data_IF_964441899241
#
_entry.id   IF_964441899241
#
_cell.length_a   1.000
_cell.length_b   1.000
_cell.length_c   1.000
_cell.angle_alpha   90.00
_cell.angle_beta   90.00
_cell.angle_gamma   90.00
#
_symmetry.space_group_name_H-M   'P 1'
#
loop_
_entity.id
_entity.type
_entity.pdbx_description
1 polymer ?
#
# COMPACT_ATOMS: atom_id res chain seq x y z
N UNK A 1 -46.80 -3.51 -4.77
CA UNK A 1 -45.22 -3.31 -4.13
C UNK A 1 -44.90 -3.44 -2.60
N UNK A 2 -44.67 -4.75 -2.40
CA UNK A 2 -44.07 -4.75 -0.92
C UNK A 2 -42.82 -3.81 -0.57
N UNK A 3 -42.64 -3.13 0.15
CA UNK A 3 -42.11 -1.93 0.70
C UNK A 3 -40.71 -2.80 1.09
N UNK A 4 -39.76 -3.18 -0.02
CA UNK A 4 -38.40 -2.87 0.34
C UNK A 4 -38.05 -1.41 0.38
N UNK A 5 -38.01 -1.04 2.13
CA UNK A 5 -38.08 0.20 2.46
C UNK A 5 -37.00 1.53 1.21
N UNK A 6 -37.37 2.00 0.63
CA UNK A 6 -36.86 2.90 -0.45
C UNK A 6 -36.19 3.88 0.17
N UNK A 7 -36.79 4.75 1.85
CA UNK A 7 -36.68 5.28 2.46
C UNK A 7 -35.38 4.38 3.29
N UNK A 8 -35.16 3.17 3.57
CA UNK A 8 -33.91 2.60 4.12
C UNK A 8 -32.92 2.03 3.12
N UNK A 9 -33.36 1.91 2.19
CA UNK A 9 -32.28 2.05 0.84
C UNK A 9 -31.63 3.33 0.51
N UNK A 10 -31.84 4.40 0.54
CA UNK A 10 -31.78 5.76 0.53
C UNK A 10 -31.00 6.58 1.69
N UNK A 11 -31.30 5.65 2.95
CA UNK A 11 -30.71 5.95 4.07
C UNK A 11 -29.06 5.02 4.05
N UNK A 12 -29.66 4.23 3.87
CA UNK A 12 -28.27 3.02 3.86
C UNK A 12 -26.95 3.87 2.56
N UNK A 13 -27.21 4.38 1.88
CA UNK A 13 -26.44 4.74 0.17
C UNK A 13 -25.91 6.11 0.50
N UNK A 14 -27.03 7.24 1.48
CA UNK A 14 -26.69 8.49 1.46
C UNK A 14 -25.40 8.29 3.22
N UNK A 15 -25.85 6.94 3.90
CA UNK A 15 -24.43 7.17 5.03
C UNK A 15 -23.62 6.20 4.55
N UNK A 16 -23.71 5.48 3.28
CA UNK A 16 -22.27 5.39 2.49
C UNK A 16 -21.80 6.30 1.37
N UNK A 17 -22.14 7.44 1.05
CA UNK A 17 -21.38 8.28 0.28
C UNK A 17 -21.61 9.63 0.80
N UNK A 18 -21.86 9.69 1.99
CA UNK A 18 -21.69 10.99 2.85
C UNK A 18 -22.12 12.28 2.13
N UNK A 19 -23.37 11.61 1.54
CA UNK A 19 -24.27 12.67 0.87
C UNK A 19 -25.81 13.28 1.48
N UNK A 20 -26.11 14.25 1.17
CA UNK A 20 -27.28 14.60 1.93
C UNK A 20 -28.57 13.25 1.26
N UNK A 21 -29.57 12.81 1.75
CA UNK A 21 -30.80 11.86 0.53
C UNK A 21 -31.35 13.15 -0.17
N UNK A 22 -31.22 14.45 -0.04
CA UNK A 22 -32.53 15.16 -1.31
C UNK A 22 -31.30 15.44 -2.34
N UNK A 23 -29.68 14.92 -2.37
CA UNK A 23 -29.16 15.29 -3.42
C UNK A 23 -29.12 13.83 -4.37
N UNK A 24 -29.42 12.97 -4.33
CA UNK A 24 -29.35 11.93 -4.36
C UNK A 24 -31.19 11.01 -5.47
N UNK A 25 -30.43 11.19 -6.43
CA UNK A 25 -31.79 10.85 -7.70
C UNK A 25 -32.29 9.39 -7.79
N UNK A 26 -33.02 9.47 -8.07
CA UNK A 26 -33.67 7.54 -8.75
C UNK A 26 -32.59 6.93 -9.89
N UNK A 27 -31.91 8.43 -10.83
CA UNK A 27 -30.76 8.09 -11.81
C UNK A 27 -29.60 8.10 -11.66
N UNK A 28 -29.51 8.70 -10.64
CA UNK A 28 -27.83 9.42 -10.24
C UNK A 28 -27.26 8.21 -10.25
N UNK A 29 -26.02 8.21 -10.52
CA UNK A 29 -24.96 7.07 -10.48
C UNK A 29 -23.90 7.12 -9.31
N UNK A 30 -24.31 6.44 -8.25
CA UNK A 30 -23.79 6.16 -7.08
C UNK A 30 -22.12 6.06 -6.71
N UNK A 31 -21.58 5.61 -7.89
CA UNK A 31 -20.04 5.56 -7.95
C UNK A 31 -19.63 6.99 -8.37
N UNK A 32 -19.99 7.77 -9.10
CA UNK A 32 -20.35 9.26 -9.16
C UNK A 32 -20.13 10.45 -7.40
N UNK A 33 -21.36 9.89 -6.67
CA UNK A 33 -21.18 10.33 -5.41
C UNK A 33 -20.28 9.55 -4.59
N UNK A 34 -19.49 8.89 -5.01
CA UNK A 34 -18.15 8.21 -4.13
C UNK A 34 -18.45 7.31 -3.24
N UNK A 35 -19.76 6.46 -3.27
CA UNK A 35 -19.62 5.26 -3.15
C UNK A 35 -18.85 4.04 -3.69
N UNK A 36 -17.56 3.56 -2.97
CA UNK A 36 -16.55 2.72 -3.62
C UNK A 36 -17.17 1.30 -3.21
N UNK A 37 -16.31 0.23 -3.78
CA UNK A 37 -16.45 -1.18 -4.16
C UNK A 37 -16.33 -1.30 -2.12
N UNK A 38 -16.14 -1.11 -1.41
CA UNK A 38 -15.80 -1.62 0.14
C UNK A 38 -17.75 -1.23 0.66
N UNK A 39 -18.08 -0.44 0.60
CA UNK A 39 -19.18 0.13 0.94
C UNK A 39 -20.37 -1.01 0.25
N UNK A 40 -20.20 -0.78 -1.16
CA UNK A 40 -21.36 -1.62 -1.82
C UNK A 40 -20.81 -3.40 -1.56
N UNK A 41 -19.83 -3.61 -1.21
CA UNK A 41 -19.71 -4.99 -1.02
C UNK A 41 -20.44 -4.86 1.09
N UNK A 42 -20.36 -3.97 1.40
CA UNK A 42 -21.19 -3.98 2.62
C UNK A 42 -22.46 -3.86 2.95
N UNK A 43 -23.46 -3.16 2.16
CA UNK A 43 -24.59 -3.25 1.60
C UNK A 43 -25.15 -4.60 1.18
N UNK A 44 -24.68 -5.21 0.69
CA UNK A 44 -24.40 -6.77 -0.25
C UNK A 44 -24.69 -7.36 0.79
N UNK A 45 -23.68 -7.67 1.88
CA UNK A 45 -23.34 -8.50 3.03
C UNK A 45 -24.76 -8.16 3.82
N UNK A 46 -25.05 -6.83 3.97
CA UNK A 46 -26.36 -6.80 4.77
C UNK A 46 -27.79 -7.10 4.52
N UNK A 47 -28.00 -6.98 2.79
CA UNK A 47 -28.87 -7.35 1.99
C UNK A 47 -29.24 -9.02 2.33
N UNK A 48 -28.09 -9.99 1.89
CA UNK A 48 -27.71 -10.70 2.15
C UNK A 48 -28.07 -11.75 3.13
N UNK A 49 -27.74 -11.18 4.23
CA UNK A 49 -27.98 -11.38 5.82
C UNK A 49 -29.21 -11.02 6.28
N UNK A 50 -30.51 -10.07 5.45
CA UNK A 50 -31.68 -9.84 5.90
C UNK A 50 -32.70 -11.10 4.52
N UNK A 51 -31.75 -11.50 4.06
CA UNK A 51 -32.52 -13.01 3.29
C UNK A 51 -32.63 -11.99 1.67
N UNK A 52 -32.61 -11.18 1.52
CA UNK A 52 -32.50 -10.92 -0.56
C UNK A 52 -31.29 -11.40 -1.44
N UNK A 53 -31.34 -12.06 -2.26
CA UNK A 53 -30.89 -13.05 -3.03
C UNK A 53 -30.15 -11.29 -3.83
N UNK A 54 -28.88 -10.83 -3.74
CA UNK A 54 -28.20 -9.48 -4.36
C UNK A 54 -26.75 -10.20 -4.61
N UNK A 55 -26.30 -9.31 -5.58
CA UNK A 55 -24.94 -9.87 -5.83
C UNK A 55 -24.26 -8.28 -6.03
N UNK A 56 -22.84 -8.53 -6.01
CA UNK A 56 -22.47 -6.77 -5.91
C UNK A 56 -22.35 -6.92 -8.28
N UNK A 57 -21.98 -7.89 -8.74
CA UNK A 57 -21.78 -7.76 -9.95
C UNK A 57 -23.23 -7.13 -10.76
N UNK A 58 -24.41 -7.67 -9.97
CA UNK A 58 -25.68 -6.93 -10.73
C UNK A 58 -26.15 -5.70 -10.27
N UNK A 59 -25.45 -5.39 -8.88
CA UNK A 59 -26.18 -3.89 -8.22
C UNK A 59 -24.64 -2.65 -9.23
N UNK A 60 -23.17 -3.61 -9.34
CA UNK A 60 -22.18 -2.41 -10.36
C UNK A 60 -22.91 -2.48 -11.80
N UNK A 61 -23.62 -3.23 -11.97
CA UNK A 61 -23.77 -3.38 -13.76
C UNK A 61 -24.68 -1.66 -13.90
N UNK A 62 -25.86 -1.17 -12.57
CA UNK A 62 -26.28 -0.34 -12.89
C UNK A 62 -26.48 0.46 -11.64
N UNK A 63 -25.44 1.08 -10.97
CA UNK A 63 -25.21 1.81 -10.03
C UNK A 63 -26.03 2.40 -9.61
N UNK A 64 -27.57 3.00 -9.72
CA UNK A 64 -28.60 4.00 -9.12
C UNK A 64 -29.77 3.60 -8.47
N UNK A 65 -30.06 4.67 -7.44
CA UNK A 65 -31.06 4.30 -6.51
C UNK A 65 -32.24 3.44 -6.93
N UNK A 66 -32.86 4.21 -8.24
CA UNK A 66 -33.91 3.63 -8.80
C UNK A 66 -33.65 1.82 -9.74
N UNK A 67 -32.61 1.75 -10.16
CA UNK A 67 -32.18 0.43 -10.28
C UNK A 67 -32.29 -0.74 -9.55
N UNK A 68 -31.39 -0.40 -8.15
CA UNK A 68 -31.90 -0.94 -6.38
C UNK A 68 -32.81 -1.26 -6.11
N UNK A 69 -33.44 -0.17 -6.28
CA UNK A 69 -35.18 -0.53 -5.72
C UNK A 69 -35.95 -1.46 -6.27
N UNK A 70 -35.91 -1.66 -8.02
CA UNK A 70 -36.52 -2.59 -8.33
C UNK A 70 -35.68 -4.03 -8.36
N UNK A 71 -34.70 -3.80 -8.29
CA UNK A 71 -33.57 -5.24 -8.24
C UNK A 71 -34.24 -5.82 -6.69
N UNK A 72 -34.39 -5.24 -5.67
CA UNK A 72 -34.76 -5.62 -4.40
C UNK A 72 -36.06 -5.73 -4.28
N UNK A 73 -36.76 -4.88 -4.62
CA UNK A 73 -38.45 -5.24 -4.48
C UNK A 73 -38.50 -6.77 -5.83
N UNK A 74 -38.40 -7.11 -6.63
CA UNK A 74 -38.19 -8.10 -7.14
C UNK A 74 -37.50 -9.29 -6.66
N UNK A 75 -36.21 -9.36 -5.78
CA UNK A 75 -36.26 -10.50 -4.88
C UNK A 75 -36.65 -10.16 -3.47
N UNK A 76 -37.47 -9.69 -2.99
CA UNK A 76 -38.42 -9.79 -2.08
C UNK A 76 -38.74 -11.04 -1.64
N UNK A 77 -38.48 -12.07 -1.33
CA UNK A 77 -38.76 -13.63 -0.98
C UNK A 77 -38.37 -14.23 -1.36
N UNK A 78 -36.88 -14.22 -2.28
CA UNK A 78 -36.02 -15.27 -2.90
C UNK A 78 -34.80 -15.40 -1.32
N UNK A 79 -35.27 -16.09 -0.43
CA UNK A 79 -34.11 -16.08 0.21
C UNK A 79 -32.59 -16.37 -0.55
N UNK A 80 -31.63 -15.33 -0.11
CA UNK A 80 -30.07 -16.01 -0.80
C UNK A 80 -29.59 -17.11 -0.12
N UNK A 81 -29.37 -18.03 -1.27
CA UNK A 81 -28.65 -19.16 -0.66
C UNK A 81 -28.20 -19.23 0.35
N UNK A 82 -28.19 -19.88 1.28
CA UNK A 82 -26.88 -19.54 2.55
C UNK A 82 -25.53 -20.38 1.97
N UNK A 83 -24.82 -19.23 2.21
CA UNK A 83 -23.63 -19.67 2.05
C UNK A 83 -23.42 -21.45 2.58
N UNK A 84 -23.04 -22.04 1.89
CA UNK A 84 -22.20 -23.51 2.48
C UNK A 84 -21.58 -23.20 3.40
N UNK A 85 -22.09 -24.04 4.50
CA UNK A 85 -21.19 -24.51 6.03
C UNK A 85 -19.87 -24.63 5.61
N UNK A 86 -19.48 -23.44 6.55
CA UNK A 86 -17.63 -24.20 6.59
C UNK A 86 -17.31 -25.37 6.92
N UNK A 87 -16.68 -26.13 6.31
CA UNK A 87 -16.30 -27.43 6.29
C UNK A 87 -15.53 -27.59 7.44
N UNK A 88 -16.62 -27.97 8.43
CA UNK A 88 -15.17 -29.12 9.93
C UNK A 88 -14.15 -29.26 9.44
N UNK A 89 -13.11 -29.46 10.11
CA UNK A 89 -11.78 -29.60 10.17
C UNK A 89 -11.77 -31.12 10.53
N UNK A 90 -11.32 -31.99 9.46
CA UNK A 90 -11.31 -33.29 9.56
C UNK A 90 -10.67 -33.72 11.47
N UNK A 91 -11.03 -34.66 11.47
CA UNK A 91 -11.16 -35.25 13.22
C UNK A 91 -9.26 -35.20 13.64
N UNK A 92 -8.33 -35.48 12.76
CA UNK A 92 -7.12 -35.15 12.59
C UNK A 92 -6.93 -33.57 12.23
N UNK A 93 -7.23 -32.71 12.76
CA UNK A 93 -6.93 -31.41 12.49
C UNK A 93 -7.13 -30.35 10.51
N UNK A 94 -7.34 -31.91 9.70
CA UNK A 94 -6.87 -30.87 8.66
C UNK A 94 -7.87 -30.38 7.84
N UNK A 95 -7.58 -29.46 6.84
CA UNK A 95 -8.74 -28.75 6.05
C UNK A 95 -8.59 -28.58 4.93
N UNK A 96 -9.44 -28.39 3.66
CA UNK A 96 -8.97 -28.25 3.04
C UNK A 96 -8.38 -26.83 2.54
N UNK A 97 -7.72 -26.47 1.88
CA UNK A 97 -6.76 -25.10 1.36
C UNK A 97 -8.12 -24.77 0.46
N UNK A 98 -8.07 -23.26 0.45
CA UNK A 98 -8.51 -21.74 -0.08
C UNK A 98 -7.85 -22.06 -1.25
N UNK A 99 -8.51 -21.92 -1.97
CA UNK A 99 -8.27 -21.48 -3.62
C UNK A 99 -6.88 -20.43 -3.76
N UNK A 100 -6.90 -19.54 -3.21
CA UNK A 100 -5.73 -18.37 -2.60
C UNK A 100 -4.75 -18.96 -2.13
N UNK A 101 -4.71 -19.96 -0.96
CA UNK A 101 -3.54 -20.58 -0.05
C UNK A 101 -2.95 -21.85 -1.12
N UNK A 102 -3.86 -22.51 -2.38
CA UNK A 102 -3.65 -23.33 -2.97
C UNK A 102 -2.53 -22.06 -4.01
N UNK A 103 -3.20 -21.12 -4.66
CA UNK A 103 -2.52 -20.34 -5.61
C UNK A 103 -1.04 -19.91 -4.67
N UNK A 104 -1.13 -19.42 -3.88
CA UNK A 104 -0.06 -19.21 -3.15
C UNK A 104 1.21 -20.09 -2.96
N UNK A 105 0.99 -21.02 -2.85
CA UNK A 105 1.89 -22.16 -2.61
C UNK A 105 2.11 -23.17 -3.60
N UNK A 106 1.10 -22.88 -4.89
CA UNK A 106 1.55 -23.22 -6.44
C UNK A 106 2.77 -22.04 -6.60
N UNK A 107 2.46 -20.82 -6.54
CA UNK A 107 3.39 -19.95 -7.17
C UNK A 107 4.46 -19.76 -6.42
N UNK A 108 4.77 -20.76 -5.47
CA UNK A 108 6.08 -20.61 -4.34
C UNK A 108 6.70 -21.92 -4.23
N UNK A 109 6.21 -22.68 -5.30
CA UNK A 109 6.93 -23.94 -5.38
C UNK A 109 8.34 -23.48 -6.65
N UNK A 110 9.29 -24.44 -6.58
CA UNK A 110 10.83 -24.10 -7.05
C UNK A 110 10.31 -24.19 -8.74
N UNK A 111 9.04 -25.29 -8.98
CA UNK A 111 9.22 -25.20 -10.56
C UNK A 111 8.43 -23.94 -11.38
N UNK A 112 8.29 -22.83 -10.73
CA UNK A 112 7.80 -21.59 -11.42
C UNK A 112 8.91 -21.09 -11.31
N UNK A 113 8.91 -20.40 -12.58
CA UNK A 113 10.53 -19.65 -13.02
C UNK A 113 10.35 -18.58 -12.43
N UNK A 114 9.38 -17.78 -11.51
CA UNK A 114 9.35 -16.46 -10.55
C UNK A 114 9.24 -16.99 -9.07
N UNK A 115 9.19 -18.30 -8.63
CA UNK A 115 8.66 -19.25 -7.55
C UNK A 115 9.74 -18.69 -6.27
N UNK A 116 9.42 -18.76 -5.26
CA UNK A 116 10.03 -18.02 -4.04
C UNK A 116 10.46 -16.71 -4.13
N UNK A 117 10.10 -15.48 -5.16
CA UNK A 117 10.20 -14.37 -5.16
C UNK A 117 9.03 -13.16 -4.80
N UNK A 118 9.30 -12.79 -3.90
CA UNK A 118 7.87 -11.47 -4.02
C UNK A 118 7.93 -10.54 -4.80
N UNK A 119 6.19 -10.63 -5.70
CA UNK A 119 6.05 -10.02 -6.83
C UNK A 119 6.44 -8.96 -7.11
N UNK A 120 5.97 -7.85 -5.80
CA UNK A 120 6.29 -6.59 -5.50
C UNK A 120 7.63 -5.99 -5.79
N UNK A 121 8.89 -6.85 -5.52
CA UNK A 121 10.31 -6.27 -5.06
C UNK A 121 10.63 -6.61 -6.61
N UNK A 122 10.65 -6.88 -7.68
CA UNK A 122 11.34 -7.74 -8.68
C UNK A 122 11.51 -6.72 -9.90
N UNK A 123 10.66 -6.14 -10.29
CA UNK A 123 10.55 -5.09 -11.30
C UNK A 123 11.61 -3.57 -10.91
N UNK A 124 11.26 -2.85 -9.64
CA UNK A 124 12.00 -1.58 -9.37
C UNK A 124 13.82 -2.08 -8.99
N UNK A 125 13.38 -3.42 -8.35
CA UNK A 125 15.04 -3.95 -8.00
C UNK A 125 16.06 -4.05 -9.09
N UNK A 126 15.45 -4.72 -10.01
CA UNK A 126 16.16 -5.68 -11.51
C UNK A 126 16.89 -4.30 -12.24
N UNK A 127 16.04 -3.63 -12.11
CA UNK A 127 16.93 -1.68 -12.68
C UNK A 127 17.64 -0.94 -12.66
N UNK A 128 17.59 -1.04 -10.96
CA UNK A 128 18.70 -0.31 -9.97
C UNK A 128 20.02 -1.24 -10.29
N UNK A 129 19.61 -2.37 -10.14
CA UNK A 129 20.56 -3.41 -9.56
C UNK A 129 21.61 -3.56 -11.10
N UNK A 130 21.14 -3.33 -12.16
CA UNK A 130 22.18 -3.79 -13.20
C UNK A 130 23.16 -2.16 -13.31
N UNK A 131 22.61 -1.11 -12.88
CA UNK A 131 23.67 0.37 -12.98
C UNK A 131 24.74 0.31 -11.65
N UNK A 132 24.12 -0.47 -10.45
CA UNK A 132 25.16 -0.13 -9.48
C UNK A 132 26.02 -1.80 -9.63
N UNK A 133 25.23 -2.68 -10.11
CA UNK A 133 26.29 -4.15 -9.94
C UNK A 133 27.62 -3.81 -10.90
N UNK A 134 27.96 -2.95 -11.57
CA UNK A 134 29.12 -2.46 -12.71
C UNK A 134 29.99 -1.62 -12.15
N UNK A 135 29.61 -1.16 -10.48
CA UNK A 135 30.82 -0.64 -9.79
C UNK A 135 31.27 -1.53 -8.81
N UNK A 136 31.01 -3.02 -8.37
CA UNK A 136 31.65 -4.25 -7.49
C UNK A 136 30.72 -3.83 -6.29
N UNK A 137 30.64 -4.47 -5.47
CA UNK A 137 30.04 -4.99 -3.91
C UNK A 137 30.55 -3.96 -3.06
N UNK A 138 31.89 -3.64 -3.03
CA UNK A 138 33.12 -2.83 -2.16
C UNK A 138 32.99 -1.68 -2.27
N UNK A 139 33.08 -0.97 -3.63
CA UNK A 139 33.02 0.19 -4.02
C UNK A 139 31.82 0.95 -4.05
N UNK A 140 30.64 0.01 -4.18
CA UNK A 140 29.41 0.58 -4.10
C UNK A 140 28.92 1.23 -2.87
N UNK A 141 29.27 0.07 -1.52
CA UNK A 141 29.02 0.23 0.05
C UNK A 141 29.80 1.37 0.55
N UNK A 142 31.28 2.02 -0.14
CA UNK A 142 31.68 3.19 0.00
C UNK A 142 31.09 4.33 -0.57
N UNK A 143 30.63 4.26 -2.01
CA UNK A 143 30.16 5.38 -2.77
C UNK A 143 28.77 5.79 -1.93
N UNK A 144 27.95 4.61 -2.13
CA UNK A 144 26.77 5.11 -1.13
C UNK A 144 26.69 5.95 -0.07
N UNK A 145 27.79 6.09 0.95
CA UNK A 145 27.49 7.01 1.76
C UNK A 145 27.49 8.74 1.13
N UNK A 146 28.41 8.34 0.28
CA UNK A 146 28.37 10.15 -0.27
C UNK A 146 26.72 10.51 -0.93
N UNK A 147 26.07 9.56 -1.63
CA UNK A 147 24.53 9.73 -2.27
C UNK A 147 23.79 9.48 -1.58
N UNK A 148 22.49 10.19 -0.76
CA UNK A 148 21.93 9.56 0.09
C UNK A 148 20.59 8.63 -0.92
N UNK A 149 19.96 8.71 -1.72
CA UNK A 149 19.10 7.61 -2.38
C UNK A 149 19.87 6.61 -2.78
N UNK A 150 21.09 6.25 -3.47
CA UNK A 150 21.59 5.27 -3.12
C UNK A 150 21.91 4.57 -1.91
N UNK A 151 21.90 5.16 -0.86
CA UNK A 151 22.53 4.80 0.60
C UNK A 151 20.89 3.96 1.40
N UNK A 152 19.75 4.57 0.85
CA UNK A 152 18.22 3.92 0.50
C UNK A 152 18.33 2.76 0.63
N UNK A 153 18.59 1.98 -1.03
CA UNK A 153 18.43 1.23 -1.51
C UNK A 153 19.90 0.00 -1.34
N UNK A 154 20.59 0.50 -0.81
CA UNK A 154 21.88 -0.33 -0.63
C UNK A 154 21.77 -1.48 0.30
N UNK A 155 21.28 -1.15 1.37
CA UNK A 155 21.50 -2.05 2.68
C UNK A 155 20.76 -2.94 2.27
N UNK A 156 19.13 -2.80 1.92
CA UNK A 156 18.50 -3.78 1.11
C UNK A 156 18.87 -4.83 0.53
N UNK A 157 19.69 -3.97 -0.88
CA UNK A 157 20.10 -4.52 -2.22
C UNK A 157 21.15 -5.55 -1.40
N UNK A 158 21.90 -5.03 -1.02
CA UNK A 158 23.07 -5.77 -0.42
C UNK A 158 22.49 -7.45 0.48
N UNK A 159 21.89 -7.19 1.20
CA UNK A 159 20.86 -7.94 1.91
C UNK A 159 20.33 -9.44 0.50
N UNK A 160 19.43 -8.72 -0.14
CA UNK A 160 19.02 -9.33 -1.20
C UNK A 160 20.07 -10.43 -2.10
N UNK A 161 21.21 -9.34 -2.19
CA UNK A 161 22.28 -10.11 -3.23
C UNK A 161 23.31 -11.08 -2.96
N UNK A 162 22.96 -11.41 -1.48
CA UNK A 162 23.66 -12.15 -0.68
C UNK A 162 24.85 -11.88 -0.15
N UNK A 163 25.43 -10.44 0.12
CA UNK A 163 26.68 -9.89 0.35
C UNK A 163 27.06 -10.69 1.78
N UNK A 164 28.11 -11.28 1.71
CA UNK A 164 28.73 -11.71 2.91
C UNK A 164 28.46 -10.49 4.09
N UNK A 165 28.13 -10.64 5.28
CA UNK A 165 27.73 -9.73 6.22
C UNK A 165 29.54 -9.00 6.71
N UNK A 166 31.03 -10.36 6.84
CA UNK A 166 31.75 -9.35 6.83
C UNK A 166 32.25 -8.78 5.82
N UNK A 167 32.05 -8.70 4.86
CA UNK A 167 32.80 -7.82 3.49
C UNK A 167 31.33 -6.40 3.82
N UNK A 168 30.49 -6.74 3.84
CA UNK A 168 29.41 -5.70 4.25
C UNK A 168 29.62 -4.84 5.51
N UNK A 169 29.81 -5.36 6.64
CA UNK A 169 30.61 -4.74 8.04
C UNK A 169 31.83 -3.85 7.92
N UNK A 170 32.67 -4.52 7.32
CA UNK A 170 34.33 -3.93 7.06
C UNK A 170 34.15 -2.70 6.08
N UNK A 171 33.17 -2.13 4.85
CA UNK A 171 33.54 -1.40 3.95
C UNK A 171 32.60 -0.08 4.64
N UNK A 172 31.63 -0.97 5.16
CA UNK A 172 30.35 -0.01 5.98
C UNK A 172 31.29 0.53 7.15
N UNK A 173 31.96 0.19 7.89
CA UNK A 173 33.04 0.72 9.13
C UNK A 173 34.39 1.85 8.24
N UNK A 174 34.40 1.31 7.33
CA UNK A 174 35.52 2.07 6.74
C UNK A 174 35.55 3.11 5.92
N UNK A 175 33.78 3.19 5.37
CA UNK A 175 33.01 4.21 4.71
C UNK A 175 32.52 5.08 5.63
N UNK A 176 32.35 5.24 6.76
CA UNK A 176 32.00 5.51 7.82
C UNK A 176 33.14 6.38 8.47
N UNK A 177 34.23 6.02 8.98
CA UNK A 177 35.44 6.39 9.47
C UNK A 177 35.65 7.75 8.50
N UNK A 178 35.68 7.45 6.99
CA UNK A 178 36.06 8.00 5.87
C UNK A 178 35.48 9.23 5.53
N UNK A 179 33.97 8.98 5.74
CA UNK A 179 32.88 10.41 5.80
C UNK A 179 33.09 11.10 6.48
N UNK A 180 32.99 10.52 7.89
CA UNK A 180 32.94 11.39 9.14
C UNK A 180 34.53 12.23 9.20
N UNK A 181 35.53 11.41 9.22
CA UNK A 181 36.95 12.24 8.78
C UNK A 181 37.01 13.35 7.78
N UNK A 182 36.32 13.12 6.51
CA UNK A 182 36.13 13.97 5.55
C UNK A 182 35.30 15.48 5.96
N UNK A 183 34.07 15.07 6.48
CA UNK A 183 32.92 15.96 6.72
C UNK A 183 33.83 16.35 8.06
N UNK A 184 34.41 16.57 8.66
CA UNK A 184 34.95 17.04 9.97
C UNK A 184 36.21 17.80 9.57
N UNK A 185 37.16 17.30 8.87
CA UNK A 185 38.38 17.55 8.28
C UNK A 185 37.89 19.60 7.03
N UNK A 186 36.95 19.08 6.52
CA UNK A 186 36.12 20.09 5.40
C UNK A 186 35.52 21.01 6.79
N UNK A 187 34.87 20.45 7.38
CA UNK A 187 34.47 21.83 8.72
C UNK A 187 35.15 22.34 9.11
N UNK A 188 36.23 21.85 9.50
CA UNK A 188 37.71 22.88 9.97
C UNK A 188 38.32 23.81 9.34
N UNK A 189 38.42 23.28 7.97
CA UNK A 189 39.18 23.86 6.81
C UNK A 189 38.22 25.23 6.27
N UNK A 190 36.61 24.59 6.35
CA UNK A 190 36.04 26.05 5.74
C UNK A 190 35.85 27.23 6.94
N UNK A 191 35.70 26.47 8.32
CA UNK A 191 35.70 27.72 9.54
C UNK A 191 37.18 28.25 9.77
N UNK A 192 38.31 27.56 8.91
CA UNK A 192 39.92 28.17 9.37
C UNK A 192 39.61 29.59 7.83
N UNK A 193 38.66 28.88 7.18
CA UNK A 193 39.33 30.14 5.74
C UNK A 193 38.61 31.24 5.47
N UNK A 194 37.12 30.84 6.54
CA UNK A 194 35.97 32.18 6.17
C UNK A 194 35.76 32.83 7.46
N UNK A 195 36.17 34.01 7.14
CA UNK A 195 35.63 35.11 8.60
C UNK A 195 34.34 34.59 8.79
N UNK A 196 33.48 34.99 10.01
CA UNK A 196 32.28 34.99 9.95
C UNK A 196 31.63 33.44 9.77
N UNK A 197 32.45 32.62 9.39
CA UNK A 197 31.75 31.25 8.81
C UNK A 197 30.08 31.04 9.04
N UNK A 198 29.72 31.53 10.89
CA UNK A 198 28.54 30.75 11.11
C UNK A 198 27.12 31.41 10.84
N UNK A 199 27.05 33.01 9.92
CA UNK A 199 26.35 33.68 8.94
C UNK A 199 25.93 32.99 8.17
N UNK A 200 26.86 32.04 7.48
CA UNK A 200 26.74 31.40 6.41
C UNK A 200 25.93 29.35 6.39
N UNK A 201 26.74 29.06 7.47
CA UNK A 201 26.88 27.72 7.97
C UNK A 201 24.91 27.67 9.16
N UNK A 202 24.84 28.63 9.75
CA UNK A 202 23.27 28.40 10.28
C UNK A 202 22.43 28.58 9.59
N UNK A 203 22.00 29.63 8.44
CA UNK A 203 21.48 29.35 7.38
C UNK A 203 20.81 28.49 6.94
N UNK A 204 21.94 28.10 6.36
CA UNK A 204 22.00 26.66 5.57
C UNK A 204 21.62 25.14 6.08
N UNK A 205 22.08 24.79 7.66
CA UNK A 205 22.04 23.93 8.30
C UNK A 205 20.16 24.49 8.60
N UNK A 206 19.74 25.38 9.38
CA UNK A 206 18.52 25.67 9.26
C UNK A 206 17.21 25.17 8.18
N UNK A 207 18.12 25.51 6.61
CA UNK A 207 17.05 25.00 5.70
C UNK A 207 17.68 23.34 5.04
N UNK A 208 18.23 22.96 5.53
CA UNK A 208 18.14 21.19 5.57
C UNK A 208 17.67 20.76 6.23
N UNK A 209 17.80 21.39 7.76
CA UNK A 209 16.75 20.40 8.62
C UNK A 209 15.40 20.47 8.56
N UNK A 210 14.60 21.87 8.12
CA UNK A 210 13.42 22.29 7.37
C UNK A 210 12.95 21.35 6.40
N UNK A 211 14.04 21.38 5.48
CA UNK A 211 13.90 20.46 4.13
C UNK A 211 13.55 18.73 4.85
N UNK A 212 14.62 18.79 5.44
CA UNK A 212 14.80 17.06 5.78
C UNK A 212 13.57 16.76 6.67
N UNK A 213 12.64 17.48 7.55
CA UNK A 213 11.16 17.02 8.46
C UNK A 213 10.31 17.74 7.00
N UNK A 214 10.05 18.40 6.46
CA UNK A 214 9.22 18.76 5.38
C UNK A 214 8.39 17.19 5.07
N UNK A 215 8.96 16.59 4.48
CA UNK A 215 8.47 15.01 3.86
C UNK A 215 7.43 14.26 5.08
N UNK A 216 8.08 14.15 6.72
CA UNK A 216 7.08 14.05 7.32
C UNK A 216 6.44 14.53 7.87
N UNK A 217 6.29 15.88 7.99
CA UNK A 217 5.55 17.17 8.26
C UNK A 217 3.87 16.64 7.00
N UNK A 218 4.54 17.16 5.81
CA UNK A 218 3.71 16.60 4.73
C UNK A 218 3.09 15.02 4.60
N UNK A 219 3.08 14.13 5.68
CA UNK A 219 2.92 12.69 5.77
C UNK A 219 1.97 13.20 7.41
N UNK A 220 2.53 13.95 8.16
CA UNK A 220 1.32 13.99 9.27
C UNK A 220 0.40 15.01 9.08
N UNK A 221 0.67 16.02 8.25
CA UNK A 221 -0.66 16.92 8.27
C UNK A 221 -1.76 16.10 7.29
N UNK A 222 -1.09 15.17 6.07
CA UNK A 222 -2.52 14.70 5.40
C UNK A 222 -3.02 13.32 5.90
N UNK A 223 -4.52 14.13 6.49
CA UNK A 223 -5.15 12.46 6.92
C UNK A 223 -5.53 12.09 5.88
N UNK A 224 -5.85 10.35 6.31
CA UNK A 224 -5.04 9.41 5.49
C UNK A 224 -6.13 9.71 3.74
N UNK A 225 -5.37 10.23 2.90
CA UNK A 225 -6.41 9.34 1.41
C UNK A 225 -5.82 7.62 1.18
N UNK A 226 -6.08 7.23 1.54
CA UNK A 226 -6.00 5.78 2.07
C UNK A 226 -6.60 4.84 0.42
N UNK A 227 -5.91 5.31 -0.74
CA UNK A 227 -6.27 4.28 -1.83
C UNK A 227 -6.09 2.84 -1.31
#
# INVERSE_FOLDING_TARGET
MSAVDYAALLAAVAESTEEEPEDITADTNLFELGLDSIALMRLVGTWRRAGFAVDFAELAANPTLGAWAALLADRAGTAAEPAAPAREPDPDGSFPLAVLQHAYWFGRAPGQRLGGVAAHLHNGVTRSRRFLESYGHRKAIVLARFIPVVRTVLNPLAGLTGVPAKVFTRWQVLGGLLWTLGVTIAGCLLGSAIPNVDTYLLPITAAIVVVSLLPIAIRLVRPGNRA
#
